data_IF_556118461340
#
_entry.id   IF_556118461340
#
_cell.length_a   1.000
_cell.length_b   1.000
_cell.length_c   1.000
_cell.angle_alpha   90.00
_cell.angle_beta   90.00
_cell.angle_gamma   90.00
#
_symmetry.space_group_name_H-M   'P 1'
#
loop_
_entity.id
_entity.type
_entity.pdbx_description
1 polymer ?
#
# COMPACT_ATOMS: atom_id res chain seq x y z
N UNK A 1 -11.70 14.93 9.17
CA UNK A 1 -10.51 14.13 9.03
C UNK A 1 -9.57 14.99 10.17
N UNK A 2 -8.77 14.30 11.22
CA UNK A 2 -7.64 14.92 11.59
C UNK A 2 -6.10 14.26 11.13
N UNK A 3 -5.52 15.36 10.59
CA UNK A 3 -4.16 14.72 10.40
C UNK A 3 -3.38 14.61 11.36
N UNK A 4 -2.38 13.04 10.81
CA UNK A 4 -1.58 12.59 12.39
C UNK A 4 -0.56 13.62 12.11
N UNK A 5 0.26 14.09 13.42
CA UNK A 5 1.28 14.78 13.92
C UNK A 5 2.69 14.34 12.93
N UNK A 6 3.82 15.18 12.66
CA UNK A 6 4.83 14.64 12.19
C UNK A 6 5.46 12.89 12.80
N UNK A 7 5.43 13.14 13.94
CA UNK A 7 6.17 11.74 14.46
C UNK A 7 4.82 11.00 14.51
N UNK A 8 3.39 10.98 14.44
CA UNK A 8 2.38 9.77 13.81
C UNK A 8 2.45 9.62 12.94
N UNK A 9 2.98 9.89 11.75
CA UNK A 9 3.05 10.03 10.22
C UNK A 9 4.18 9.21 10.27
N UNK A 10 5.46 9.18 10.91
CA UNK A 10 6.84 8.66 10.52
C UNK A 10 6.44 7.16 11.43
N UNK A 11 5.79 7.17 12.61
CA UNK A 11 5.32 6.11 13.05
C UNK A 11 4.70 5.02 12.24
N UNK A 12 3.73 5.70 11.35
CA UNK A 12 2.94 4.66 10.86
C UNK A 12 4.04 4.34 9.55
N UNK A 13 4.51 5.02 9.31
CA UNK A 13 5.70 4.68 7.87
C UNK A 13 6.26 3.32 8.08
N UNK A 14 7.16 3.91 9.70
CA UNK A 14 8.00 2.84 9.76
C UNK A 14 7.19 1.13 10.04
N UNK A 15 6.07 1.37 10.96
CA UNK A 15 4.68 0.15 10.53
C UNK A 15 4.66 -0.01 9.46
N UNK A 16 4.20 0.44 8.32
CA UNK A 16 3.74 -0.21 7.53
C UNK A 16 4.26 -0.38 5.75
N UNK A 17 5.34 0.50 5.56
CA UNK A 17 6.43 -0.08 4.67
C UNK A 17 6.41 -0.93 4.38
N UNK A 18 6.69 -1.23 3.11
CA UNK A 18 7.27 -2.91 2.68
C UNK A 18 6.46 -4.13 2.90
N UNK A 19 5.47 -3.56 3.92
CA UNK A 19 4.00 -5.23 3.72
C UNK A 19 3.51 -4.81 3.07
N UNK A 20 3.17 -6.64 2.91
CA UNK A 20 2.37 -7.11 2.16
C UNK A 20 0.76 -7.09 2.65
N UNK A 21 -0.48 -6.34 2.40
CA UNK A 21 -1.70 -5.95 2.19
C UNK A 21 -2.32 -6.76 1.35
N UNK A 22 -3.70 -7.06 2.42
CA UNK A 22 -5.11 -7.09 1.96
C UNK A 22 -5.94 -6.20 2.53
N UNK A 23 -6.77 -5.62 1.84
CA UNK A 23 -8.07 -4.80 2.11
C UNK A 23 -9.00 -5.70 3.06
N UNK A 24 -8.99 -5.15 3.97
CA UNK A 24 -10.59 -5.71 4.82
C UNK A 24 -12.08 -5.70 4.39
N UNK A 25 -12.64 -6.77 4.50
CA UNK A 25 -14.00 -7.10 3.99
C UNK A 25 -14.82 -6.45 4.35
N UNK A 26 -16.10 -5.97 3.80
CA UNK A 26 -17.16 -5.16 4.29
C UNK A 26 -16.85 -3.65 3.72
N UNK A 27 -16.02 -3.17 3.18
CA UNK A 27 -15.49 -1.72 2.77
C UNK A 27 -15.88 -1.76 1.49
N UNK A 28 -17.30 -0.88 1.24
CA UNK A 28 -17.76 -0.82 -0.01
C UNK A 28 -16.76 -0.16 -1.09
N UNK A 29 -16.46 1.00 -0.96
CA UNK A 29 -14.85 1.88 -1.22
C UNK A 29 -14.02 0.85 -1.68
N UNK A 30 -13.49 0.12 -1.04
CA UNK A 30 -12.64 -0.70 -1.76
C UNK A 30 -12.66 -2.15 -2.08
N UNK A 31 -13.74 -2.62 -2.56
CA UNK A 31 -14.29 -3.69 -2.73
C UNK A 31 -13.58 -4.42 -4.29
N UNK A 32 -13.28 -3.37 -4.93
CA UNK A 32 -12.51 -3.61 -6.02
C UNK A 32 -10.98 -4.78 -6.03
N UNK A 33 -10.71 -4.20 -4.30
CA UNK A 33 -9.08 -4.67 -3.90
C UNK A 33 -9.90 -6.46 -3.57
N UNK A 34 -11.00 -6.68 -3.27
CA UNK A 34 -11.13 -8.09 -2.37
C UNK A 34 -10.56 -8.89 -2.83
N UNK A 35 -9.86 -9.76 -2.14
CA UNK A 35 -8.95 -11.04 -2.83
C UNK A 35 -7.51 -10.37 -2.65
N UNK A 36 -7.37 -9.58 -3.11
CA UNK A 36 -5.94 -8.81 -3.86
C UNK A 36 -5.36 -8.52 -3.22
N UNK A 37 -4.03 -9.12 -2.93
CA UNK A 37 -2.65 -8.54 -2.13
C UNK A 37 -1.54 -7.08 -3.13
N UNK A 38 -1.58 -6.66 -2.25
CA UNK A 38 -0.48 -5.04 -2.90
C UNK A 38 0.15 -5.38 -1.61
N UNK A 39 1.63 -4.50 -1.91
CA UNK A 39 2.48 -3.81 -0.80
C UNK A 39 2.02 -2.11 -0.59
N UNK A 40 2.49 -2.10 0.87
CA UNK A 40 2.49 -0.56 0.83
C UNK A 40 3.84 -0.08 0.36
N UNK A 41 3.89 0.64 -0.65
CA UNK A 41 4.57 1.67 -0.68
C UNK A 41 5.87 2.79 -0.12
N UNK A 42 4.32 3.26 0.69
CA UNK A 42 4.59 4.42 2.09
C UNK A 42 3.22 4.48 2.71
N UNK A 43 3.51 5.49 3.76
CA UNK A 43 2.83 6.29 4.32
C UNK A 43 2.75 7.86 3.58
N UNK A 44 1.28 8.60 3.73
CA UNK A 44 1.98 9.96 3.39
C UNK A 44 1.06 11.00 5.36
N UNK A 45 1.63 11.95 4.68
CA UNK A 45 1.37 12.97 6.24
C UNK A 45 -0.35 12.92 6.09
N UNK A 46 -1.19 12.45 4.85
CA UNK A 46 -2.24 12.01 5.21
C UNK A 46 -3.21 11.29 6.59
N UNK A 47 -1.56 10.14 7.13
CA UNK A 47 -2.38 8.72 7.47
C UNK A 47 -2.54 7.63 6.58
N UNK A 48 -2.17 8.14 5.33
CA UNK A 48 -2.62 6.90 3.96
C UNK A 48 -1.54 6.02 3.59
N UNK A 49 -2.06 4.69 4.22
CA UNK A 49 -0.85 3.94 3.01
C UNK A 49 -1.15 3.90 1.98
N UNK A 50 0.14 4.06 0.73
CA UNK A 50 0.26 3.78 -0.35
C UNK A 50 0.32 2.24 -0.82
N UNK A 51 -1.34 1.84 -1.52
CA UNK A 51 -0.99 0.33 -1.68
C UNK A 51 -0.82 0.38 -3.29
N UNK A 52 0.07 -0.63 -3.48
CA UNK A 52 -0.07 -1.11 -5.05
C UNK A 52 -0.08 -2.58 -5.28
N UNK A 53 -1.34 -2.66 -6.00
CA UNK A 53 -1.56 -3.70 -5.67
C UNK A 53 -1.27 -4.88 -7.41
N UNK A 54 0.24 -4.04 -7.98
CA UNK A 54 0.53 -4.44 -9.11
C UNK A 54 -0.30 -4.59 -10.57
N UNK A 55 -0.77 -3.66 -10.46
CA UNK A 55 -2.02 -3.34 -11.27
C UNK A 55 -1.82 -2.49 -12.12
N UNK A 56 -0.49 -1.15 -12.15
CA UNK A 56 -0.17 -0.04 -12.54
C UNK A 56 -0.72 1.14 -11.77
N UNK A 57 -0.90 1.34 -10.75
CA UNK A 57 -1.27 2.50 -9.77
C UNK A 57 -1.13 2.58 -9.02
N UNK A 58 -0.94 3.45 -7.80
CA UNK A 58 -1.32 3.31 -6.47
C UNK A 58 -2.32 4.14 -6.22
N UNK A 59 -2.98 3.47 -4.74
CA UNK A 59 -3.95 3.89 -4.11
C UNK A 59 -3.79 4.20 -2.67
N UNK A 60 -4.63 5.43 -2.16
CA UNK A 60 -4.04 5.83 -0.21
C UNK A 60 -5.97 5.46 0.09
N UNK A 61 -4.97 4.10 0.61
CA UNK A 61 -6.21 3.30 2.17
C UNK A 61 -5.65 3.89 3.22
N UNK A 62 -6.11 4.14 4.15
CA UNK A 62 -6.28 4.30 5.66
C UNK A 62 -4.96 3.32 6.37
N UNK A 63 -4.04 3.88 6.81
CA UNK A 63 -2.84 3.16 7.52
C UNK A 63 -3.71 2.76 8.64
N UNK A 64 -4.36 1.54 9.29
CA UNK A 64 -5.26 1.12 10.13
C UNK A 64 -5.76 -0.18 9.96
N UNK A 65 -5.80 -1.23 11.18
CA UNK A 65 -5.82 -2.26 11.07
C UNK A 65 -7.44 -2.80 10.84
N UNK A 66 -8.05 -1.62 10.71
CA UNK A 66 -9.48 -1.40 10.05
C UNK A 66 -9.69 -1.85 8.90
N UNK A 67 -8.78 -1.05 7.74
CA UNK A 67 -8.84 -0.94 6.49
C UNK A 67 -8.09 -2.51 6.11
N UNK A 68 -6.71 -2.72 6.58
CA UNK A 68 -5.74 -3.25 5.99
C UNK A 68 -5.58 -4.43 6.96
N UNK A 69 -4.98 -5.50 6.67
CA UNK A 69 -4.56 -6.27 6.95
C UNK A 69 -3.37 -7.39 6.40
N UNK A 70 -1.99 -7.28 7.54
CA UNK A 70 -0.88 -7.84 7.07
C UNK A 70 -1.23 -8.98 6.51
N UNK A 71 -0.34 -9.54 5.59
CA UNK A 71 -0.40 -10.78 5.17
C UNK A 71 1.20 -11.19 4.78
N UNK A 72 1.13 -12.77 5.30
CA UNK A 72 2.67 -12.74 4.91
C UNK A 72 3.22 -13.49 4.02
N UNK A 73 4.80 -13.25 3.51
CA UNK A 73 5.00 -13.12 2.46
C UNK A 73 5.23 -14.97 1.38
N UNK A 74 4.69 -16.10 2.48
CA UNK A 74 4.79 -16.93 1.67
C UNK A 74 3.24 -17.26 1.04
N UNK A 75 1.99 -16.21 1.56
CA UNK A 75 0.62 -16.35 0.75
C UNK A 75 0.86 -15.80 -0.50
N UNK A 76 1.84 -15.09 -0.74
CA UNK A 76 1.89 -14.00 -1.78
C UNK A 76 2.47 -14.09 -3.27
N UNK A 77 1.40 -13.81 -4.36
CA UNK A 77 1.50 -14.09 -5.50
C UNK A 77 1.26 -12.36 -6.10
N UNK A 78 2.54 -11.20 -5.72
CA UNK A 78 2.53 -10.02 -6.15
C UNK A 78 4.04 -9.86 -6.89
N UNK A 79 3.44 -9.43 -8.66
CA UNK A 79 4.54 -9.31 -9.46
C UNK A 79 4.80 -8.01 -8.95
N UNK A 80 6.10 -7.37 -8.42
CA UNK A 80 6.73 -6.60 -8.25
C UNK A 80 6.84 -5.32 -9.87
N UNK A 81 6.94 -6.19 -10.64
CA UNK A 81 7.41 -5.64 -12.16
C UNK A 81 6.08 -4.87 -12.31
N UNK A 82 4.98 -5.36 -12.15
CA UNK A 82 3.96 -5.05 -12.63
C UNK A 82 3.33 -3.54 -12.01
N UNK A 83 4.32 -2.34 -11.46
CA UNK A 83 4.04 -1.60 -10.04
C UNK A 83 3.85 -0.33 -11.26
N UNK A 84 3.42 0.92 -10.90
CA UNK A 84 3.24 2.47 -11.53
C UNK A 84 4.41 3.04 -11.79
N UNK A 85 5.44 2.52 -11.44
CA UNK A 85 6.87 3.40 -11.29
C UNK A 85 7.14 2.66 -12.94
N UNK A 86 7.68 4.02 -14.15
CA UNK A 86 8.07 3.86 -15.19
C UNK A 86 9.41 3.53 -15.26
N UNK A 87 9.62 2.24 -16.04
CA UNK A 87 11.08 1.45 -16.35
C UNK A 87 12.18 2.74 -16.30
N UNK A 88 12.64 2.37 -15.78
CA UNK A 88 14.09 3.11 -15.60
C UNK A 88 14.74 3.35 -16.90
N UNK A 89 15.19 4.49 -17.76
CA UNK A 89 15.78 4.28 -18.96
C UNK A 89 16.94 3.69 -18.82
N UNK A 90 16.93 2.49 -19.23
CA UNK A 90 18.66 2.03 -19.84
C UNK A 90 19.60 3.21 -20.08
N UNK A 91 20.49 3.82 -19.35
CA UNK A 91 21.91 4.75 -19.38
C UNK A 91 22.28 5.17 -20.80
N UNK A 92 21.67 6.18 -21.15
CA UNK A 92 22.00 6.61 -22.37
C UNK A 92 23.25 6.88 -22.47
N UNK A 93 24.30 6.10 -23.47
CA UNK A 93 25.31 6.13 -24.01
C UNK A 93 25.45 7.27 -24.87
#
# INVERSE_FOLDING_TARGET
>A
MKFPSFDDAEALKAEWTDKYVRVREGVPEYTRFAGMVGRVVTVNYGGRALVDFADGAWYDIPATAAFLEVVTAADVKFDATANSAQKLPTRQS
#
